data_IF_508935641925
#
_entry.id   IF_508935641925
#
_cell.length_a   1.000
_cell.length_b   1.000
_cell.length_c   1.000
_cell.angle_alpha   90.00
_cell.angle_beta   90.00
_cell.angle_gamma   90.00
#
_symmetry.space_group_name_H-M   'P 1'
#
loop_
_entity.id
_entity.type
_entity.pdbx_description
1 polymer ?
#
# COMPACT_ATOMS: atom_id res chain seq x y z
N UNK A 1 8.98 -31.71 -51.11
CA UNK A 1 9.65 -30.66 -51.01
C UNK A 1 9.22 -29.83 -51.67
N UNK A 2 8.71 -28.38 -51.27
CA UNK A 2 7.50 -27.38 -51.90
C UNK A 2 5.97 -27.95 -51.56
N UNK A 3 5.22 -27.13 -51.26
CA UNK A 3 4.13 -26.96 -51.47
C UNK A 3 3.32 -25.87 -50.72
N UNK A 4 3.68 -24.84 -51.31
CA UNK A 4 2.40 -23.30 -50.62
C UNK A 4 1.74 -23.34 -50.20
N UNK A 5 1.74 -22.24 -48.96
CA UNK A 5 0.67 -21.99 -48.58
C UNK A 5 -0.69 -20.84 -49.37
N UNK A 6 -1.90 -21.49 -48.87
CA UNK A 6 -3.39 -21.21 -49.40
C UNK A 6 -4.19 -20.32 -48.85
N UNK A 7 -4.23 -19.05 -48.81
CA UNK A 7 -5.02 -17.73 -48.33
C UNK A 7 -6.58 -19.00 -47.56
N UNK A 8 -7.24 -17.87 -46.77
CA UNK A 8 -8.78 -18.10 -46.17
C UNK A 8 -8.92 -17.05 -45.03
N UNK A 9 -9.33 -16.09 -44.87
CA UNK A 9 -10.42 -15.66 -45.33
C UNK A 9 -11.66 -15.22 -44.42
N UNK A 10 -11.08 -13.24 -43.91
CA UNK A 10 -12.24 -12.97 -43.37
C UNK A 10 -13.37 -12.89 -43.43
N UNK A 11 -14.41 -12.98 -42.35
CA UNK A 11 -16.03 -13.65 -42.24
C UNK A 11 -16.45 -12.26 -41.51
N UNK A 12 -17.13 -11.49 -42.19
CA UNK A 12 -17.51 -10.10 -42.31
C UNK A 12 -18.61 -10.33 -40.92
N UNK A 13 -18.95 -10.19 -40.15
CA UNK A 13 -20.18 -10.38 -39.06
C UNK A 13 -21.34 -8.92 -39.18
N UNK A 14 -22.00 -8.93 -40.49
CA UNK A 14 -23.27 -7.86 -40.42
C UNK A 14 -23.86 -7.98 -38.88
N UNK A 15 -24.50 -7.33 -38.45
CA UNK A 15 -25.29 -7.50 -37.38
C UNK A 15 -26.49 -6.10 -37.56
N UNK A 16 -27.26 -6.37 -37.99
CA UNK A 16 -28.79 -5.45 -38.45
C UNK A 16 -29.39 -4.87 -36.85
N UNK A 17 -30.07 -3.60 -37.31
CA UNK A 17 -30.72 -2.87 -36.07
C UNK A 17 -31.59 -3.46 -35.53
N UNK A 18 -32.27 -3.49 -34.24
CA UNK A 18 -33.21 -3.35 -33.66
C UNK A 18 -33.82 -2.23 -32.72
N UNK A 19 -34.94 -1.10 -33.44
CA UNK A 19 -34.99 -0.19 -32.20
C UNK A 19 -35.76 -0.81 -31.12
N UNK A 20 -35.33 -0.29 -29.90
CA UNK A 20 -36.18 -0.25 -28.88
C UNK A 20 -36.21 0.87 -27.65
N UNK A 21 -37.14 1.33 -27.77
CA UNK A 21 -38.31 2.32 -26.66
C UNK A 21 -37.08 3.27 -25.63
N UNK A 22 -37.08 4.47 -25.43
CA UNK A 22 -36.40 5.25 -24.34
C UNK A 22 -37.22 5.11 -22.87
N UNK A 23 -36.89 4.93 -22.01
CA UNK A 23 -37.54 5.89 -21.35
C UNK A 23 -36.33 6.18 -20.15
N UNK A 24 -36.38 7.76 -19.76
CA UNK A 24 -35.63 8.15 -18.72
C UNK A 24 -33.83 8.49 -18.34
N UNK A 25 -33.29 8.99 -18.91
CA UNK A 25 -32.24 9.60 -18.39
C UNK A 25 -31.79 11.26 -18.82
N UNK A 26 -31.57 11.93 -18.16
CA UNK A 26 -31.39 13.68 -17.90
C UNK A 26 -30.04 13.14 -18.46
N UNK A 27 -30.03 14.74 -19.98
CA UNK A 27 -28.88 14.50 -20.52
C UNK A 27 -28.59 16.43 -20.12
N UNK A 28 -27.46 16.16 -19.24
CA UNK A 28 -26.88 17.25 -18.80
C UNK A 28 -25.78 17.58 -20.61
N UNK A 29 -26.29 18.63 -20.82
CA UNK A 29 -25.54 19.13 -22.60
C UNK A 29 -24.33 19.88 -21.78
N UNK A 30 -23.32 19.43 -22.21
CA UNK A 30 -22.44 20.55 -22.73
C UNK A 30 -21.86 20.69 -23.90
N UNK A 31 -22.01 21.79 -23.95
CA UNK A 31 -21.93 22.55 -24.92
C UNK A 31 -20.55 22.79 -25.45
N UNK A 32 -20.04 21.88 -26.45
CA UNK A 32 -18.99 22.64 -27.48
C UNK A 32 -17.86 22.37 -27.11
N UNK A 33 -16.86 21.33 -27.78
CA UNK A 33 -16.53 21.00 -28.90
C UNK A 33 -16.03 19.94 -29.38
N UNK A 34 -16.46 19.72 -30.87
CA UNK A 34 -16.16 18.16 -31.30
C UNK A 34 -14.89 18.32 -31.87
N UNK A 35 -13.89 17.64 -31.07
CA UNK A 35 -12.66 16.41 -32.19
C UNK A 35 -12.90 15.46 -31.34
N UNK A 36 -13.18 14.32 -32.28
CA UNK A 36 -12.68 12.95 -32.41
C UNK A 36 -11.48 12.11 -31.39
N UNK A 37 -11.95 11.96 -29.80
CA UNK A 37 -11.17 11.41 -28.72
C UNK A 37 -12.60 9.84 -28.35
N UNK A 38 -12.93 9.76 -29.35
CA UNK A 38 -13.55 8.24 -29.18
C UNK A 38 -12.53 7.34 -29.16
N UNK A 39 -12.60 6.50 -27.76
CA UNK A 39 -11.25 5.80 -27.35
C UNK A 39 -10.59 6.32 -25.98
N UNK A 40 -11.32 6.45 -24.95
CA UNK A 40 -10.86 6.43 -23.67
C UNK A 40 -12.07 6.09 -22.81
N UNK A 41 -12.46 4.51 -22.82
CA UNK A 41 -13.03 4.06 -22.36
C UNK A 41 -13.17 4.37 -20.66
N UNK A 42 -13.84 5.13 -20.46
CA UNK A 42 -13.65 5.82 -18.97
C UNK A 42 -14.28 4.56 -18.17
N UNK A 43 -14.91 3.31 -18.56
CA UNK A 43 -14.37 2.56 -17.90
C UNK A 43 -13.25 1.00 -17.34
N UNK A 44 -12.09 1.70 -18.00
CA UNK A 44 -10.94 1.11 -18.06
C UNK A 44 -10.33 1.68 -16.50
N UNK A 45 -9.82 0.31 -15.86
CA UNK A 45 -9.65 0.27 -14.59
C UNK A 45 -8.18 1.31 -14.68
N UNK A 46 -7.69 1.65 -15.67
CA UNK A 46 -5.94 2.34 -15.69
C UNK A 46 -5.85 3.32 -15.69
N UNK A 47 -7.36 4.37 -15.80
CA UNK A 47 -7.71 5.29 -16.38
C UNK A 47 -8.71 5.62 -15.52
N UNK A 48 -9.54 5.57 -14.73
CA UNK A 48 -10.21 5.68 -13.14
C UNK A 48 -9.53 6.19 -12.31
N UNK A 49 -8.26 6.06 -11.73
CA UNK A 49 -7.32 6.31 -10.47
C UNK A 49 -6.98 7.82 -10.95
N UNK A 50 -6.48 8.22 -12.29
CA UNK A 50 -5.92 9.25 -12.97
C UNK A 50 -7.29 10.43 -13.59
N UNK A 51 -8.14 10.12 -13.45
CA UNK A 51 -9.15 10.90 -13.24
C UNK A 51 -10.23 11.72 -12.26
N UNK A 52 -9.78 10.67 -10.67
CA UNK A 52 -9.73 11.10 -9.70
C UNK A 52 -9.51 11.91 -9.16
N UNK A 53 -7.97 12.18 -9.94
CA UNK A 53 -7.07 13.44 -9.18
C UNK A 53 -8.01 14.83 -9.85
N UNK A 54 -8.18 14.51 -10.66
CA UNK A 54 -8.78 16.14 -11.33
C UNK A 54 -10.03 16.25 -10.54
N UNK A 55 -10.66 15.63 -10.12
CA UNK A 55 -11.92 15.46 -9.84
C UNK A 55 -11.92 16.29 -8.15
N UNK A 56 -11.21 16.72 -7.67
CA UNK A 56 -10.97 17.38 -6.27
C UNK A 56 -10.82 19.12 -6.52
N UNK A 57 -11.09 19.84 -7.39
CA UNK A 57 -10.49 21.17 -8.35
C UNK A 57 -12.53 22.09 -8.31
N UNK A 58 -13.27 21.85 -7.38
CA UNK A 58 -14.54 22.14 -7.95
C UNK A 58 -14.89 23.34 -6.90
N UNK A 59 -14.22 24.20 -6.83
CA UNK A 59 -14.83 25.68 -5.72
C UNK A 59 -14.39 26.68 -5.84
N UNK A 60 -14.87 28.04 -6.70
CA UNK A 60 -15.78 28.63 -6.31
C UNK A 60 -16.02 29.32 -7.59
N UNK A 61 -17.49 29.51 -7.81
CA UNK A 61 -18.20 30.30 -8.71
C UNK A 61 -18.36 31.42 -7.62
N UNK A 62 -17.14 32.79 -7.74
CA UNK A 62 -17.11 34.51 -7.31
C UNK A 62 -18.15 35.16 -7.96
N UNK A 63 -18.94 35.95 -8.18
CA UNK A 63 -19.86 36.78 -7.88
C UNK A 63 -18.76 37.72 -8.52
N UNK A 64 -18.85 38.89 -9.82
CA UNK A 64 -18.66 39.94 -10.37
C UNK A 64 -19.16 40.74 -9.37
N UNK A 65 -18.22 42.13 -8.59
CA UNK A 65 -18.03 43.09 -7.88
C UNK A 65 -17.18 43.83 -8.16
N UNK A 66 -17.64 45.22 -8.91
CA UNK A 66 -16.51 46.18 -9.29
C UNK A 66 -16.24 46.98 -8.21
N UNK A 67 -15.13 47.23 -7.86
CA UNK A 67 -14.59 48.67 -7.43
C UNK A 67 -13.47 48.57 -6.22
N UNK A 68 -12.31 49.43 -6.53
CA UNK A 68 -11.43 49.40 -5.30
C UNK A 68 -10.21 49.04 -5.73
N UNK A 69 -9.45 50.93 -6.28
CA UNK A 69 -7.92 50.39 -5.93
C UNK A 69 -7.07 50.19 -5.30
N UNK A 70 -5.92 48.93 -5.52
CA UNK A 70 -4.98 49.01 -4.13
C UNK A 70 -4.38 47.88 -5.44
N UNK A 71 -2.46 48.43 -4.72
CA UNK A 71 -1.18 47.47 -5.33
C UNK A 71 -0.82 46.73 -4.86
N UNK A 72 -1.40 45.68 -5.25
CA UNK A 72 -0.89 43.95 -4.39
C UNK A 72 0.25 43.72 -5.29
N UNK A 73 1.50 43.68 -5.06
CA UNK A 73 2.81 43.02 -5.71
C UNK A 73 2.10 41.12 -6.31
N UNK A 74 2.23 40.81 -7.20
CA UNK A 74 1.89 39.63 -7.56
C UNK A 74 3.23 38.89 -7.44
N UNK A 75 2.87 38.22 -6.91
CA UNK A 75 2.97 36.62 -6.41
C UNK A 75 2.41 36.03 -7.62
N UNK A 76 3.15 35.37 -8.65
CA UNK A 76 3.22 34.55 -10.09
C UNK A 76 2.34 33.33 -9.64
N UNK A 77 1.14 32.78 -8.93
CA UNK A 77 0.43 31.68 -9.31
C UNK A 77 0.86 31.06 -10.37
N UNK A 78 2.25 30.21 -10.83
CA UNK A 78 2.11 29.35 -11.69
C UNK A 78 1.72 28.27 -11.58
N UNK A 79 0.03 28.42 -12.35
CA UNK A 79 -0.60 27.49 -12.06
C UNK A 79 -0.18 25.93 -13.20
N UNK A 80 0.41 24.93 -12.36
CA UNK A 80 0.77 23.29 -12.81
C UNK A 80 -0.42 22.86 -13.68
N UNK A 81 -0.62 22.88 -14.78
CA UNK A 81 -1.51 22.06 -16.02
C UNK A 81 -0.78 20.96 -15.76
N UNK A 82 -1.74 19.76 -15.56
CA UNK A 82 -1.29 19.00 -15.28
C UNK A 82 -2.45 18.37 -16.80
N UNK A 83 -2.15 17.18 -17.72
CA UNK A 83 -2.51 16.79 -18.85
C UNK A 83 -2.23 15.02 -18.28
N UNK A 84 -3.14 14.53 -19.09
CA UNK A 84 -3.02 12.80 -19.57
C UNK A 84 -2.65 12.68 -20.70
N UNK A 85 -0.58 12.42 -20.22
CA UNK A 85 -0.45 11.62 -21.65
C UNK A 85 -0.52 10.42 -22.01
N UNK A 86 -0.54 9.87 -23.19
CA UNK A 86 -0.37 8.29 -23.28
C UNK A 86 1.24 8.23 -23.80
N UNK A 87 2.23 7.55 -23.47
CA UNK A 87 3.17 7.17 -23.97
C UNK A 87 3.61 5.77 -23.74
N UNK A 88 4.08 5.10 -24.51
CA UNK A 88 4.80 3.46 -24.02
C UNK A 88 5.93 4.03 -23.28
N UNK A 89 5.64 2.96 -22.18
CA UNK A 89 6.44 2.94 -21.44
C UNK A 89 8.05 2.93 -21.76
N UNK A 90 8.35 1.84 -22.61
CA UNK A 90 9.58 1.29 -23.18
C UNK A 90 10.50 2.58 -23.43
N UNK A 91 10.06 3.37 -24.04
CA UNK A 91 10.49 4.53 -24.38
C UNK A 91 11.75 5.20 -23.45
N UNK A 92 10.76 5.02 -22.06
CA UNK A 92 11.79 5.26 -20.44
C UNK A 92 12.34 4.41 -20.04
N UNK A 93 12.38 3.15 -20.31
CA UNK A 93 13.42 1.89 -20.39
C UNK A 93 15.08 2.04 -20.86
N UNK A 94 16.31 1.55 -20.09
CA UNK A 94 17.23 1.35 -20.58
C UNK A 94 17.55 0.13 -21.71
N UNK A 95 17.90 1.28 -22.92
CA UNK A 95 18.20 0.12 -24.25
C UNK A 95 19.11 -1.33 -23.78
N UNK A 96 19.70 -1.19 -22.70
CA UNK A 96 20.78 -2.27 -22.01
C UNK A 96 20.33 -3.34 -21.54
N UNK A 97 19.59 -3.24 -20.37
CA UNK A 97 18.96 -3.70 -19.71
C UNK A 97 17.61 -3.93 -18.83
N UNK A 98 17.03 -3.20 -20.17
CA UNK A 98 15.28 -2.84 -20.04
C UNK A 98 14.67 -2.95 -19.05
N UNK A 99 15.38 -2.29 -17.39
CA UNK A 99 14.94 -1.45 -16.78
C UNK A 99 14.24 -0.09 -16.45
N UNK A 100 13.36 0.48 -16.30
CA UNK A 100 13.02 1.67 -15.78
C UNK A 100 14.21 2.68 -15.87
N UNK A 101 14.75 3.83 -16.46
CA UNK A 101 15.75 4.49 -16.69
C UNK A 101 15.25 5.42 -15.35
N UNK A 102 16.22 5.98 -14.13
CA UNK A 102 16.65 6.28 -12.95
C UNK A 102 17.88 6.75 -13.02
N UNK A 103 17.33 8.21 -12.32
CA UNK A 103 18.44 9.03 -12.19
C UNK A 103 19.60 8.76 -11.10
N UNK A 104 21.06 8.50 -11.58
CA UNK A 104 21.85 9.57 -12.66
C UNK A 104 21.13 8.38 -13.87
N UNK A 105 21.12 9.34 -15.34
CA UNK A 105 20.74 9.17 -16.43
C UNK A 105 21.98 9.58 -17.44
N UNK A 106 22.57 8.75 -18.07
CA UNK A 106 23.66 9.44 -19.52
C UNK A 106 23.05 9.27 -20.69
N UNK A 107 23.73 10.13 -21.85
CA UNK A 107 23.60 10.29 -22.91
C UNK A 107 24.84 10.27 -23.63
N UNK A 108 24.58 9.49 -24.96
CA UNK A 108 25.69 9.28 -26.07
C UNK A 108 25.12 10.73 -27.13
N UNK A 109 26.61 11.21 -27.54
CA UNK A 109 26.29 11.90 -28.47
C UNK A 109 24.93 11.76 -29.98
N UNK A 110 24.57 10.98 -29.77
CA UNK A 110 23.03 10.60 -30.98
C UNK A 110 22.07 10.80 -29.99
N UNK A 111 22.13 11.14 -28.86
CA UNK A 111 20.95 10.71 -28.27
C UNK A 111 20.28 9.60 -27.29
N UNK A 112 20.82 8.36 -27.04
CA UNK A 112 20.75 7.51 -26.45
C UNK A 112 20.87 7.13 -25.19
N UNK A 113 19.85 7.01 -24.63
CA UNK A 113 19.94 7.12 -23.11
C UNK A 113 20.36 5.57 -22.56
N UNK A 114 21.47 5.81 -20.69
CA UNK A 114 21.86 4.57 -20.51
C UNK A 114 22.02 4.79 -19.48
N UNK A 115 21.15 4.17 -18.30
CA UNK A 115 21.17 4.33 -16.79
C UNK A 115 22.67 4.19 -16.04
N UNK A 116 22.50 4.48 -15.02
CA UNK A 116 23.88 4.49 -13.86
C UNK A 116 24.65 2.82 -14.56
N UNK A 117 24.06 1.77 -13.61
CA UNK A 117 24.57 0.67 -13.68
C UNK A 117 25.13 0.09 -15.16
N UNK A 118 24.09 0.35 -15.87
CA UNK A 118 24.76 0.18 -17.56
C UNK A 118 25.81 0.97 -17.81
N UNK A 119 25.78 2.08 -17.49
CA UNK A 119 26.97 2.98 -18.18
C UNK A 119 28.27 2.85 -17.06
N UNK A 120 28.11 2.10 -15.92
CA UNK A 120 29.42 1.98 -14.88
C UNK A 120 30.31 0.63 -15.50
N UNK A 121 29.42 -0.10 -16.42
CA UNK A 121 29.43 -1.66 -16.80
C UNK A 121 30.04 -1.43 -18.38
N UNK A 122 30.04 -0.18 -19.09
CA UNK A 122 30.53 0.18 -20.67
C UNK A 122 31.96 -0.31 -20.36
N UNK A 123 32.43 -1.06 -21.22
CA UNK A 123 33.69 -1.13 -21.76
C UNK A 123 34.70 -0.06 -22.75
N UNK A 124 35.64 -0.05 -22.15
CA UNK A 124 36.84 1.23 -22.81
C UNK A 124 36.97 2.23 -21.64
N UNK A 125 37.69 3.18 -22.48
CA UNK A 125 38.11 4.30 -22.01
C UNK A 125 36.87 5.21 -21.77
N UNK A 126 36.44 5.35 -23.44
CA UNK A 126 35.21 5.87 -24.26
C UNK A 126 34.20 6.31 -23.77
N UNK A 127 33.62 4.65 -23.02
CA UNK A 127 32.18 3.92 -22.46
C UNK A 127 30.79 4.21 -23.64
N UNK A 128 31.76 3.48 -24.33
CA UNK A 128 30.94 3.23 -26.00
C UNK A 128 29.32 2.59 -25.53
N UNK A 129 28.78 3.14 -26.36
CA UNK A 129 26.98 3.26 -26.16
C UNK A 129 26.41 1.90 -27.02
N UNK A 130 26.15 1.17 -26.34
CA UNK A 130 25.67 -0.10 -26.58
C UNK A 130 24.91 -0.10 -28.15
N UNK A 131 24.19 1.18 -28.06
CA UNK A 131 23.10 1.00 -29.37
C UNK A 131 23.92 1.63 -30.10
N UNK A 132 24.67 2.73 -30.77
CA UNK A 132 25.33 3.23 -31.76
C UNK A 132 27.50 2.96 -31.38
N UNK A 133 27.76 2.62 -30.16
CA UNK A 133 29.21 2.60 -30.08
C UNK A 133 29.72 3.97 -30.04
N UNK A 134 29.00 5.21 -29.85
CA UNK A 134 29.69 6.60 -29.79
C UNK A 134 30.04 6.69 -28.26
N UNK A 135 30.52 7.76 -27.55
CA UNK A 135 31.05 7.60 -26.16
C UNK A 135 29.45 8.19 -25.53
N UNK A 136 29.42 7.48 -24.31
CA UNK A 136 28.45 7.49 -23.49
C UNK A 136 29.18 9.15 -22.95
N UNK A 137 28.19 10.24 -22.78
CA UNK A 137 29.22 11.12 -22.21
C UNK A 137 28.16 11.64 -20.64
N UNK A 138 28.35 12.95 -20.40
CA UNK A 138 27.60 13.49 -19.50
C UNK A 138 25.96 12.75 -18.92
N UNK A 139 25.73 13.02 -17.88
CA UNK A 139 24.68 12.97 -16.90
C UNK A 139 23.42 13.91 -17.78
N UNK A 140 22.42 13.76 -18.05
CA UNK A 140 21.36 14.13 -19.24
C UNK A 140 19.93 14.35 -17.98
N UNK A 141 20.38 15.68 -17.33
CA UNK A 141 19.43 16.00 -16.20
C UNK A 141 18.06 16.33 -16.56
N UNK A 142 18.11 16.84 -17.96
CA UNK A 142 16.56 17.15 -18.92
C UNK A 142 15.90 15.81 -18.61
N UNK A 143 16.75 14.55 -19.17
CA UNK A 143 15.70 13.11 -19.05
C UNK A 143 15.34 12.89 -17.71
N UNK A 144 16.12 13.11 -16.53
CA UNK A 144 15.98 12.73 -15.42
C UNK A 144 14.92 13.63 -14.85
N UNK A 145 14.69 14.84 -14.75
CA UNK A 145 13.19 15.67 -14.93
C UNK A 145 11.98 14.82 -15.55
N UNK A 146 12.10 14.76 -16.80
CA UNK A 146 11.23 14.30 -17.35
C UNK A 146 10.65 12.92 -16.90
N UNK A 147 11.59 11.47 -16.51
CA UNK A 147 11.29 10.82 -15.88
C UNK A 147 11.24 10.48 -14.35
N UNK A 148 11.13 11.68 -13.77
CA UNK A 148 10.44 11.93 -12.94
C UNK A 148 9.30 12.56 -12.53
N UNK A 149 8.87 13.21 -13.83
CA UNK A 149 7.61 13.90 -14.15
C UNK A 149 6.51 13.02 -14.24
N UNK A 150 7.23 11.39 -15.50
CA UNK A 150 6.32 10.35 -15.64
C UNK A 150 5.32 9.93 -13.96
N UNK A 151 4.22 9.85 -14.03
CA UNK A 151 3.53 9.19 -12.93
C UNK A 151 2.86 7.99 -13.63
N UNK A 152 2.70 6.95 -13.23
CA UNK A 152 1.72 5.53 -13.75
C UNK A 152 1.12 5.30 -12.50
N UNK A 153 -0.24 4.48 -12.72
CA UNK A 153 -0.81 3.52 -11.77
C UNK A 153 0.07 2.50 -11.35
N UNK A 154 -0.20 2.14 -10.02
CA UNK A 154 0.18 0.80 -9.36
C UNK A 154 -0.56 -0.20 -9.78
N UNK A 155 0.56 -0.98 -10.56
CA UNK A 155 -0.46 -2.58 -10.79
C UNK A 155 -1.50 -3.34 -9.75
N UNK A 156 -1.66 -2.72 -8.96
CA UNK A 156 -2.81 -2.83 -8.16
C UNK A 156 -3.44 -1.80 -7.83
N UNK A 157 -3.96 -1.20 -8.73
CA UNK A 157 -4.72 0.04 -8.84
C UNK A 157 -6.39 -0.77 -8.73
N UNK A 158 -6.51 -2.15 -9.14
CA UNK A 158 -8.01 -2.72 -9.42
C UNK A 158 -7.80 -3.55 -7.87
N UNK A 159 -7.35 -3.35 -6.75
CA UNK A 159 -7.13 -4.05 -5.86
C UNK A 159 -7.28 -2.96 -4.65
N UNK A 160 -7.45 -1.62 -5.39
CA UNK A 160 -7.50 -0.44 -4.23
C UNK A 160 -6.73 0.77 -4.52
N UNK A 161 -5.31 0.09 -4.76
CA UNK A 161 -4.15 1.06 -4.85
C UNK A 161 -4.55 2.95 -5.83
N UNK A 162 -4.74 3.65 -5.12
CA UNK A 162 -4.86 4.39 -5.92
C UNK A 162 -3.61 5.90 -6.11
N UNK A 163 -2.39 5.14 -5.74
CA UNK A 163 -1.09 5.83 -5.79
C UNK A 163 -0.62 6.39 -7.00
N UNK A 164 -0.25 7.75 -7.32
CA UNK A 164 -0.02 7.60 -9.19
C UNK A 164 1.92 7.65 -8.38
N UNK A 165 2.35 6.83 -8.84
CA UNK A 165 4.28 6.70 -8.83
C UNK A 165 4.97 6.75 -9.88
N UNK A 166 6.42 7.65 -9.90
CA UNK A 166 7.17 7.64 -10.58
C UNK A 166 7.19 6.39 -11.77
N UNK A 167 6.87 6.59 -12.61
CA UNK A 167 7.63 5.12 -12.77
C UNK A 167 8.88 4.46 -12.89
N UNK A 168 10.24 4.76 -12.58
CA UNK A 168 11.45 4.38 -12.34
C UNK A 168 11.13 3.77 -11.02
N UNK A 169 9.88 4.01 -10.03
CA UNK A 169 10.01 3.68 -8.97
C UNK A 169 8.94 2.78 -8.53
N UNK A 170 7.93 2.45 -9.75
CA UNK A 170 6.99 1.32 -9.66
C UNK A 170 7.06 0.51 -8.71
N UNK A 171 8.27 -0.37 -9.43
CA UNK A 171 8.35 -1.89 -8.83
C UNK A 171 9.18 -1.89 -7.51
N UNK A 172 9.27 -0.09 -7.20
CA UNK A 172 10.16 -0.20 -5.59
C UNK A 172 8.82 0.06 -4.77
N UNK A 173 7.72 0.79 -5.06
CA UNK A 173 6.79 0.38 -5.02
C UNK A 173 5.45 -0.61 -4.11
N UNK A 174 5.59 -1.63 -5.64
CA UNK A 174 4.76 -2.76 -5.56
C UNK A 174 5.04 -3.76 -4.59
N UNK A 175 6.56 -3.81 -3.91
CA UNK A 175 7.22 -4.78 -3.11
C UNK A 175 7.14 -4.51 -1.68
N UNK A 176 6.24 -2.67 -1.88
CA UNK A 176 5.85 -2.56 -0.29
C UNK A 176 3.89 -1.82 -0.23
N UNK A 177 3.39 -2.50 -1.21
CA UNK A 177 2.44 -1.58 -1.61
C UNK A 177 0.94 -2.66 -0.92
N UNK A 178 0.49 -2.06 0.42
CA UNK A 178 -0.59 -2.79 1.10
C UNK A 178 -2.02 -3.61 0.07
N UNK A 179 -1.97 -2.93 -1.28
CA UNK A 179 -3.53 -3.44 -2.00
C UNK A 179 -2.62 -4.82 -2.79
N UNK A 180 -1.34 -5.01 -2.69
CA UNK A 180 -0.80 -6.32 -3.44
C UNK A 180 -1.49 -7.53 -2.55
N UNK A 181 -1.65 -8.65 -3.46
CA UNK A 181 -2.52 -9.18 -3.74
C UNK A 181 -2.34 -10.57 -2.69
N UNK A 182 -3.40 -11.02 -1.54
CA UNK A 182 -3.25 -12.31 -0.62
C UNK A 182 -3.70 -13.74 -1.38
N UNK A 183 -3.47 -14.65 -1.06
CA UNK A 183 -3.66 -15.66 -1.84
C UNK A 183 -4.30 -16.46 -0.81
N UNK A 184 -5.21 -17.50 -1.28
CA UNK A 184 -5.84 -18.65 -0.65
C UNK A 184 -4.60 -19.41 -0.50
N UNK A 185 -4.43 -19.76 1.44
CA UNK A 185 -3.42 -21.05 1.43
C UNK A 185 -4.31 -22.33 1.27
N UNK A 186 -5.40 -22.62 0.72
CA UNK A 186 -5.75 -23.94 0.55
C UNK A 186 -4.64 -24.77 -0.22
N UNK A 187 -3.79 -25.49 -0.80
CA UNK A 187 -3.20 -26.44 -1.26
C UNK A 187 -3.86 -26.58 -2.89
N UNK A 188 -3.53 -26.46 -3.63
CA UNK A 188 -4.07 -26.23 -4.87
C UNK A 188 -4.87 -25.59 -5.51
N UNK A 189 -5.23 -24.44 -4.33
CA UNK A 189 -6.18 -23.75 -4.97
C UNK A 189 -6.04 -22.66 -6.06
N UNK A 190 -4.88 -21.55 -5.73
CA UNK A 190 -4.59 -20.80 -6.44
C UNK A 190 -4.92 -19.55 -6.85
N UNK A 191 -5.74 -19.28 -5.53
CA UNK A 191 -6.62 -17.58 -5.75
C UNK A 191 -6.29 -16.72 -5.46
N UNK A 192 -6.48 -15.66 -5.57
CA UNK A 192 -5.61 -14.55 -5.02
C UNK A 192 -6.38 -13.06 -5.16
N UNK A 193 -6.63 -12.26 -4.35
CA UNK A 193 -7.36 -11.26 -4.50
C UNK A 193 -6.97 -10.37 -3.00
N UNK A 194 -8.00 -9.26 -3.00
CA UNK A 194 -7.99 -8.48 -1.96
C UNK A 194 -8.22 -9.58 -0.66
N UNK A 195 -8.51 -8.67 0.18
CA UNK A 195 -8.85 -9.49 1.76
C UNK A 195 -10.29 -9.63 2.04
N UNK A 196 -11.36 -8.67 1.17
CA UNK A 196 -12.49 -8.54 1.05
C UNK A 196 -13.08 -9.92 -0.02
N UNK A 197 -12.38 -10.03 -1.02
CA UNK A 197 -12.34 -10.54 -2.04
C UNK A 197 -11.74 -12.49 -1.37
N UNK A 198 -11.05 -12.18 -0.65
CA UNK A 198 -10.87 -13.67 0.19
C UNK A 198 -11.47 -14.01 0.98
N UNK A 199 -12.40 -13.26 1.70
CA UNK A 199 -13.49 -13.66 2.65
C UNK A 199 -14.58 -14.03 1.85
N UNK A 200 -15.19 -13.36 0.80
CA UNK A 200 -15.95 -14.33 -0.04
C UNK A 200 -15.61 -15.42 -0.37
N UNK A 201 -14.31 -15.60 -1.34
CA UNK A 201 -14.25 -17.00 -1.59
C UNK A 201 -13.92 -18.29 -0.15
N UNK A 202 -13.42 -17.69 0.85
CA UNK A 202 -13.61 -18.70 1.76
C UNK A 202 -14.59 -19.19 2.35
N UNK A 203 -15.75 -18.44 2.61
CA UNK A 203 -17.14 -19.39 2.36
C UNK A 203 -17.48 -20.15 1.61
N UNK A 204 -17.63 -19.67 0.06
CA UNK A 204 -18.15 -20.50 -1.21
C UNK A 204 -17.65 -21.37 -1.65
N UNK A 205 -16.20 -21.35 -1.29
CA UNK A 205 -15.51 -22.44 -1.78
C UNK A 205 -14.49 -23.80 -0.85
N UNK A 206 -14.36 -23.02 0.71
CA UNK A 206 -13.51 -23.67 1.39
C UNK A 206 -15.01 -24.08 2.46
N UNK A 207 -16.36 -23.46 2.69
CA UNK A 207 -17.37 -23.20 3.90
C UNK A 207 -15.98 -23.47 4.96
N UNK A 208 -15.34 -22.08 4.91
CA UNK A 208 -14.36 -22.11 6.53
C UNK A 208 -15.30 -21.51 7.37
N UNK A 209 -15.43 -21.37 8.52
CA UNK A 209 -15.87 -20.83 9.62
C UNK A 209 -15.49 -19.30 9.52
N UNK A 210 -16.35 -18.40 9.44
CA UNK A 210 -15.91 -17.21 9.40
C UNK A 210 -16.81 -16.60 10.92
N UNK A 211 -16.02 -15.63 11.84
CA UNK A 211 -16.36 -14.58 12.94
C UNK A 211 -16.30 -13.57 12.95
N UNK A 212 -17.39 -12.66 12.46
CA UNK A 212 -16.83 -10.75 13.01
C UNK A 212 -16.59 -11.26 14.50
N UNK A 213 -15.77 -10.13 14.80
CA UNK A 213 -15.14 -9.63 15.93
C UNK A 213 -14.96 -7.86 16.12
N UNK A 214 -14.96 -7.40 17.24
CA UNK A 214 -14.15 -6.15 17.34
C UNK A 214 -13.20 -6.07 18.18
N UNK A 215 -12.32 -4.89 17.23
CA UNK A 215 -10.85 -4.75 18.60
C UNK A 215 -11.23 -4.66 19.98
N UNK A 216 -10.55 -4.68 20.53
CA UNK A 216 -10.18 -5.08 22.39
C UNK A 216 -11.84 -5.43 22.83
N UNK A 217 -12.59 -5.93 22.17
CA UNK A 217 -13.69 -6.81 22.46
C UNK A 217 -13.35 -8.25 22.72
N UNK A 218 -13.57 -9.26 24.00
CA UNK A 218 -13.30 -10.76 23.81
C UNK A 218 -14.39 -11.07 22.82
N UNK A 219 -14.13 -12.06 22.58
CA UNK A 219 -14.92 -12.97 21.68
C UNK A 219 -14.47 -14.47 21.75
N UNK A 220 -15.98 -15.20 21.32
CA UNK A 220 -15.64 -17.19 21.38
C UNK A 220 -15.03 -17.41 20.08
N UNK A 221 -14.19 -18.54 19.98
CA UNK A 221 -13.84 -19.43 18.94
C UNK A 221 -14.04 -20.49 18.80
N UNK A 222 -14.63 -21.78 18.60
CA UNK A 222 -15.08 -22.71 18.82
C UNK A 222 -13.52 -23.74 18.53
N UNK A 223 -12.89 -24.45 19.56
CA UNK A 223 -11.76 -25.31 19.12
C UNK A 223 -12.01 -26.51 18.17
N UNK A 224 -11.99 -25.88 16.65
CA UNK A 224 -12.17 -26.82 15.53
C UNK A 224 -10.71 -27.59 15.00
N UNK A 225 -10.41 -28.56 14.71
CA UNK A 225 -9.10 -28.62 13.88
C UNK A 225 -9.13 -28.00 12.07
N UNK A 226 -8.39 -27.13 12.06
CA UNK A 226 -8.74 -26.68 10.36
C UNK A 226 -8.55 -24.84 10.51
N UNK A 227 -9.08 -24.36 9.56
CA UNK A 227 -8.96 -22.67 9.42
C UNK A 227 -10.33 -22.40 9.76
N UNK A 228 -10.32 -21.41 10.91
CA UNK A 228 -11.08 -20.76 10.93
C UNK A 228 -10.68 -19.04 11.13
N UNK A 229 -11.77 -18.06 10.12
CA UNK A 229 -11.06 -16.66 9.89
C UNK A 229 -11.99 -16.15 10.49
N UNK A 230 -11.38 -14.73 10.95
CA UNK A 230 -11.58 -13.51 11.82
C UNK A 230 -11.30 -12.49 11.26
N UNK A 231 -12.82 -11.73 10.87
CA UNK A 231 -13.37 -10.55 10.06
C UNK A 231 -13.35 -9.23 11.20
N UNK A 232 -12.78 -8.33 10.91
CA UNK A 232 -12.69 -7.27 12.01
C UNK A 232 -13.63 -6.17 11.61
N UNK A 233 -14.84 -6.37 12.11
CA UNK A 233 -15.35 -4.96 11.84
C UNK A 233 -15.03 -4.12 11.96
N UNK A 234 -14.69 -2.89 10.92
CA UNK A 234 -14.30 -1.66 11.06
C UNK A 234 -15.78 -0.35 11.65
N UNK A 235 -14.99 0.13 12.19
CA UNK A 235 -16.81 0.94 13.28
C UNK A 235 -17.01 1.64 11.75
N UNK A 236 -18.21 1.77 11.68
CA UNK A 236 -19.32 2.23 10.18
C UNK A 236 -19.06 3.76 9.62
N UNK A 237 -17.77 4.23 10.15
CA UNK A 237 -17.60 5.73 10.03
C UNK A 237 -16.24 5.79 9.11
N UNK A 238 -15.16 4.83 9.31
CA UNK A 238 -14.51 4.19 8.19
C UNK A 238 -14.47 3.66 7.30
N UNK A 239 -15.46 4.12 6.30
CA UNK A 239 -15.72 3.26 4.57
C UNK A 239 -14.72 3.09 4.09
N UNK A 240 -13.83 3.44 3.94
CA UNK A 240 -11.98 3.75 3.62
C UNK A 240 -11.23 2.76 3.72
N UNK A 241 -11.61 1.99 5.01
CA UNK A 241 -10.23 0.47 5.82
C UNK A 241 -11.03 -0.83 4.75
N UNK A 242 -10.23 -0.83 4.27
CA UNK A 242 -10.60 -2.28 3.79
C UNK A 242 -10.43 -3.49 5.31
N UNK A 243 -11.57 -3.85 5.66
CA UNK A 243 -11.96 -4.43 7.30
C UNK A 243 -10.68 -6.05 6.89
N UNK A 244 -10.27 -5.74 8.37
CA UNK A 244 -9.22 -6.48 8.94
C UNK A 244 -9.62 -8.04 8.36
N UNK A 245 -8.36 -8.74 8.31
CA UNK A 245 -8.76 -10.54 8.07
C UNK A 245 -7.58 -11.14 8.61
N UNK A 246 -8.17 -12.47 9.62
CA UNK A 246 -6.95 -13.19 10.17
C UNK A 246 -7.43 -14.47 10.18
N UNK A 247 -6.43 -15.57 10.16
CA UNK A 247 -7.08 -17.03 9.89
C UNK A 247 -6.35 -17.72 11.28
N UNK A 248 -7.53 -17.89 11.91
CA UNK A 248 -6.93 -19.04 12.98
C UNK A 248 -6.88 -20.23 12.78
N UNK A 249 -5.89 -21.15 12.83
CA UNK A 249 -5.84 -22.55 12.66
C UNK A 249 -5.55 -23.33 13.46
N UNK A 250 -6.11 -24.55 13.75
CA UNK A 250 -6.00 -25.22 15.05
C UNK A 250 -5.31 -26.66 14.56
N UNK A 251 -4.80 -27.43 14.98
CA UNK A 251 -3.73 -28.06 14.21
C UNK A 251 -4.74 -29.45 14.00
N UNK A 252 -3.96 -30.30 13.58
CA UNK A 252 -4.94 -31.60 13.13
C UNK A 252 -5.56 -32.71 14.69
N UNK A 253 -6.41 -33.31 14.05
CA UNK A 253 -6.86 -33.94 15.07
C UNK A 253 -6.46 -35.03 15.57
N UNK A 254 -5.08 -35.75 14.86
CA UNK A 254 -4.40 -36.92 15.54
C UNK A 254 -3.82 -36.81 16.65
N UNK A 255 -3.77 -35.62 17.79
CA UNK A 255 -3.01 -35.36 18.59
C UNK A 255 -4.00 -35.26 19.77
N UNK A 256 -3.99 -35.32 21.12
CA UNK A 256 -4.58 -34.78 22.00
C UNK A 256 -4.48 -33.39 22.56
N UNK A 257 -3.63 -32.87 21.77
CA UNK A 257 -2.95 -31.71 21.65
C UNK A 257 -3.40 -31.32 20.54
N UNK A 258 -4.21 -29.72 20.78
CA UNK A 258 -4.10 -28.92 19.25
C UNK A 258 -3.22 -28.12 19.23
N UNK A 259 -2.30 -27.62 18.37
CA UNK A 259 -1.28 -26.10 18.78
C UNK A 259 -2.09 -25.27 17.80
N UNK A 260 -2.38 -24.03 18.29
CA UNK A 260 -3.05 -22.98 17.60
C UNK A 260 -2.61 -21.34 17.31
N UNK A 261 -2.47 -21.48 15.85
CA UNK A 261 -1.46 -20.00 15.06
C UNK A 261 -2.42 -19.44 14.69
N UNK A 262 -2.01 -17.98 14.95
CA UNK A 262 -2.94 -17.02 14.43
C UNK A 262 -2.17 -16.09 13.74
N UNK A 263 -2.54 -15.57 11.93
CA UNK A 263 -1.98 -14.65 11.40
C UNK A 263 -2.77 -13.34 10.17
N UNK A 264 -2.26 -12.56 10.21
CA UNK A 264 -2.91 -11.38 9.53
C UNK A 264 -2.65 -11.82 8.41
N UNK A 265 -4.04 -11.75 7.89
CA UNK A 265 -3.45 -11.65 5.96
C UNK A 265 -3.61 -10.93 5.46
N UNK A 266 -2.62 -9.85 5.13
CA UNK A 266 -1.60 -8.82 4.45
C UNK A 266 -0.46 -8.61 3.97
N UNK A 267 -0.51 -8.56 2.89
CA UNK A 267 1.03 -9.01 1.69
C UNK A 267 1.83 -7.89 2.70
N UNK A 268 1.97 -6.86 3.13
CA UNK A 268 2.85 -6.33 3.34
C UNK A 268 2.69 -5.63 4.82
N UNK A 269 3.55 -5.01 5.82
CA UNK A 269 3.47 -4.74 7.43
C UNK A 269 2.91 -3.36 7.28
N UNK A 270 1.67 -2.92 7.85
CA UNK A 270 1.31 -1.52 8.09
C UNK A 270 2.22 -1.02 9.29
N UNK A 271 1.69 0.31 9.76
CA UNK A 271 2.75 1.32 10.66
C UNK A 271 2.04 0.96 11.89
N UNK A 272 1.33 0.13 12.27
CA UNK A 272 0.56 -0.10 13.05
C UNK A 272 0.80 -1.88 13.61
N UNK A 273 1.38 -2.13 14.53
CA UNK A 273 1.40 -3.63 15.34
C UNK A 273 -0.21 -3.95 15.78
N UNK A 274 0.05 -5.38 15.51
CA UNK A 274 -1.73 -6.24 15.92
C UNK A 274 -1.31 -6.92 17.18
N UNK A 275 -1.94 -7.22 18.27
CA UNK A 275 -1.37 -7.48 19.69
C UNK A 275 -2.91 -8.83 19.30
N UNK A 276 -2.51 -10.24 19.72
CA UNK A 276 -4.18 -10.93 20.48
C UNK A 276 -3.47 -11.35 21.67
N UNK A 277 -4.19 -11.97 22.71
CA UNK A 277 -4.39 -12.52 23.83
C UNK A 277 -5.48 -13.30 23.74
N UNK A 278 -5.30 -14.96 23.91
CA UNK A 278 -6.40 -16.06 23.89
C UNK A 278 -6.44 -16.48 24.86
N UNK A 279 -7.61 -16.80 26.14
CA UNK A 279 -7.89 -17.51 27.11
C UNK A 279 -8.65 -18.16 26.86
N UNK A 280 -8.53 -19.59 27.65
CA UNK A 280 -9.42 -20.65 27.66
C UNK A 280 -9.80 -21.52 29.23
N UNK A 281 -10.55 -22.25 29.04
CA UNK A 281 -10.90 -22.61 30.87
C UNK A 281 -11.31 -24.40 30.25
N UNK A 282 -10.87 -25.14 31.19
CA UNK A 282 -10.54 -26.57 30.50
C UNK A 282 -11.07 -27.29 32.15
N UNK A 283 -12.14 -27.86 32.12
CA UNK A 283 -12.63 -28.16 33.68
C UNK A 283 -12.11 -27.36 35.05
N UNK A 284 -13.01 -27.69 36.08
CA UNK A 284 -12.49 -27.62 37.21
C UNK A 284 -11.41 -26.30 37.94
N UNK A 285 -11.82 -25.42 37.36
CA UNK A 285 -11.15 -24.25 37.67
C UNK A 285 -9.87 -24.03 37.20
N UNK A 286 -9.29 -24.97 35.97
CA UNK A 286 -8.03 -24.35 35.26
C UNK A 286 -8.30 -23.08 33.95
N UNK A 287 -7.40 -22.58 33.99
CA UNK A 287 -7.32 -21.62 33.50
C UNK A 287 -5.68 -21.00 32.60
N UNK A 288 -6.02 -21.18 31.52
CA UNK A 288 -4.95 -20.62 30.46
C UNK A 288 -5.05 -19.49 29.79
N UNK A 289 -4.25 -18.70 29.42
CA UNK A 289 -3.63 -17.39 28.70
C UNK A 289 -2.76 -17.47 27.66
N UNK A 290 -2.57 -17.19 26.75
CA UNK A 290 -1.58 -17.11 25.97
C UNK A 290 -1.67 -15.63 24.78
N UNK A 291 -0.44 -14.90 24.98
CA UNK A 291 -0.37 -13.73 24.68
C UNK A 291 0.38 -13.37 23.39
N UNK A 292 -0.05 -13.17 22.20
CA UNK A 292 1.28 -12.33 21.58
C UNK A 292 1.43 -11.11 20.63
N UNK A 293 2.10 -10.65 21.34
CA UNK A 293 2.46 -9.52 20.94
C UNK A 293 2.41 -8.50 19.83
N UNK A 294 2.76 -9.27 18.85
CA UNK A 294 2.86 -9.54 17.65
C UNK A 294 1.95 -9.96 16.59
N UNK A 295 0.88 -10.01 16.10
CA UNK A 295 0.47 -11.24 15.17
C UNK A 295 1.43 -10.59 13.62
N UNK A 296 1.66 -12.09 13.38
CA UNK A 296 2.56 -12.20 11.70
C UNK A 296 1.52 -11.55 10.61
N UNK A 297 2.03 -10.59 10.19
CA UNK A 297 1.57 -10.48 8.75
C UNK A 297 1.95 -11.97 7.47
N UNK A 298 0.98 -11.92 6.92
CA UNK A 298 1.24 -13.07 5.82
C UNK A 298 0.38 -12.70 4.31
N UNK A 299 0.85 -12.40 3.00
CA UNK A 299 0.33 -12.59 2.12
C UNK A 299 -0.37 -13.91 1.37
N UNK A 300 0.23 -14.80 2.32
CA UNK A 300 -0.44 -16.87 2.45
C UNK A 300 -0.11 -17.19 1.06
N UNK A 301 1.34 -16.87 0.34
CA UNK A 301 1.62 -16.90 -1.13
C UNK A 301 2.29 -18.37 -0.63
N UNK A 302 2.75 -18.76 0.57
CA UNK A 302 3.71 -19.41 0.86
C UNK A 302 2.94 -20.92 1.94
N UNK A 303 1.35 -20.64 1.88
CA UNK A 303 0.76 -21.30 2.74
C UNK A 303 0.42 -20.74 4.39
N UNK A 304 0.09 -21.91 5.31
CA UNK A 304 -0.44 -20.80 6.74
C UNK A 304 1.16 -21.16 7.17
N UNK A 305 1.16 -20.57 8.16
CA UNK A 305 2.55 -19.90 9.20
C UNK A 305 2.50 -21.46 9.66
N UNK A 306 3.43 -21.75 10.11
CA UNK A 306 3.86 -22.89 10.91
C UNK A 306 4.05 -22.80 12.46
N UNK A 307 3.98 -20.94 12.69
CA UNK A 307 4.22 -20.67 13.95
C UNK A 307 3.29 -20.76 15.01
N UNK A 308 3.04 -21.60 16.18
CA UNK A 308 1.89 -22.25 17.04
C UNK A 308 1.99 -21.40 18.24
N UNK A 309 1.35 -20.46 19.17
CA UNK A 309 1.42 -19.37 20.15
C UNK A 309 1.08 -20.18 21.65
N UNK A 310 -0.01 -20.89 20.87
CA UNK A 310 -1.42 -21.73 22.13
C UNK A 310 -1.42 -23.17 21.91
N UNK A 311 -1.74 -23.83 22.96
CA UNK A 311 -1.65 -25.28 22.80
C UNK A 311 -3.10 -25.73 23.82
N UNK A 312 -4.44 -26.16 23.20
CA UNK A 312 -5.60 -26.26 23.67
C UNK A 312 -5.65 -27.86 23.37
N UNK A 313 -6.52 -28.53 24.76
CA UNK A 313 -6.48 -30.00 24.53
C UNK A 313 -7.85 -30.52 23.52
N UNK A 314 -8.04 -31.52 23.25
CA UNK A 314 -8.92 -32.13 22.41
C UNK A 314 -9.81 -32.54 23.63
N UNK A 315 -11.19 -32.48 23.13
CA UNK A 315 -12.26 -32.83 24.01
C UNK A 315 -13.08 -34.24 24.32
N UNK A 316 -12.27 -34.88 25.27
CA UNK A 316 -12.70 -36.39 25.21
C UNK A 316 -14.22 -36.73 25.34
N UNK A 317 -15.31 -37.47 24.58
CA UNK A 317 -16.28 -37.47 24.69
C UNK A 317 -16.77 -38.00 26.05
N UNK A 318 -17.19 -36.94 26.76
CA UNK A 318 -17.35 -37.63 28.20
C UNK A 318 -17.95 -36.45 29.42
N UNK A 319 -19.14 -35.86 28.81
CA UNK A 319 -19.58 -34.92 29.74
C UNK A 319 -19.24 -33.59 29.56
N UNK A 320 -18.20 -32.82 28.91
CA UNK A 320 -18.03 -31.32 29.29
C UNK A 320 -18.38 -30.87 27.78
N UNK A 321 -18.95 -29.25 27.52
CA UNK A 321 -19.12 -28.87 26.49
C UNK A 321 -17.77 -28.97 25.58
N UNK A 322 -17.62 -28.13 24.66
CA UNK A 322 -17.20 -28.00 23.10
C UNK A 322 -16.29 -26.74 23.84
N UNK A 323 -14.62 -26.94 24.20
CA UNK A 323 -13.71 -25.91 24.40
C UNK A 323 -13.50 -24.73 23.76
N UNK A 324 -13.78 -23.69 24.23
CA UNK A 324 -14.05 -22.47 23.23
C UNK A 324 -12.56 -21.44 23.77
N UNK A 325 -11.85 -20.83 22.88
CA UNK A 325 -11.34 -19.70 23.09
C UNK A 325 -11.56 -18.41 22.72
N UNK A 326 -11.60 -17.61 23.99
CA UNK A 326 -12.17 -16.50 24.36
C UNK A 326 -10.71 -15.64 23.53
N UNK A 327 -10.98 -14.93 22.35
CA UNK A 327 -10.27 -13.88 21.76
C UNK A 327 -10.24 -12.58 21.39
N UNK A 328 -9.45 -12.03 21.82
CA UNK A 328 -9.33 -10.32 22.22
C UNK A 328 -7.66 -9.92 21.15
N UNK A 329 -8.40 -9.20 20.10
CA UNK A 329 -7.22 -8.62 19.69
C UNK A 329 -7.33 -6.94 19.27
N UNK A 330 -6.02 -6.41 19.62
CA UNK A 330 -6.35 -5.25 19.86
C UNK A 330 -4.77 -4.62 18.89
N UNK A 331 -5.35 -3.36 18.61
CA UNK A 331 -3.92 -2.71 18.09
C UNK A 331 -3.03 -1.96 18.68
N UNK A 332 -1.55 -2.09 18.74
CA UNK A 332 -0.66 -1.49 19.44
C UNK A 332 -0.46 -0.35 19.12
N UNK A 333 -0.63 0.98 19.11
CA UNK A 333 -0.41 2.48 18.21
C UNK A 333 1.55 2.56 19.55
N UNK A 334 2.12 2.69 18.55
CA UNK A 334 3.08 3.28 19.03
C UNK A 334 3.26 4.83 19.32
N UNK A 335 2.68 5.23 20.76
CA UNK A 335 2.17 6.49 21.22
C UNK A 335 3.95 7.14 20.82
N UNK A 336 4.23 8.03 20.10
CA UNK A 336 5.15 8.82 19.67
C UNK A 336 5.68 9.82 21.06
N UNK A 337 6.52 9.42 21.90
CA UNK A 337 6.91 9.68 23.00
C UNK A 337 7.91 11.22 22.88
N UNK A 338 7.11 11.88 22.56
CA UNK A 338 7.57 13.65 22.07
C UNK A 338 6.69 14.67 21.85
N UNK A 339 5.51 14.48 23.49
CA UNK A 339 5.36 15.94 23.94
C UNK A 339 5.03 16.29 25.14
N UNK A 340 6.35 16.05 25.71
CA UNK A 340 6.06 16.22 27.72
C UNK A 340 7.59 17.16 27.55
N UNK A 341 7.80 17.72 26.74
CA UNK A 341 8.72 19.23 27.50
C UNK A 341 7.72 20.09 28.02
N UNK A 342 7.05 19.65 29.19
CA UNK A 342 6.40 20.87 29.87
C UNK A 342 7.87 21.96 30.39
N UNK A 343 7.25 23.39 30.19
CA UNK A 343 8.60 24.29 30.18
C UNK A 343 7.97 24.81 32.11
N UNK A 344 8.96 24.27 32.64
CA UNK A 344 9.18 24.89 34.29
C UNK A 344 10.09 26.29 34.03
N UNK A 345 9.48 26.84 33.84
CA UNK A 345 9.58 28.34 34.16
C UNK A 345 8.98 28.84 35.75
N UNK A 346 9.50 28.60 36.25
CA UNK A 346 8.95 28.81 38.00
C UNK A 346 10.13 29.18 38.67
N UNK A 347 10.00 30.89 38.30
CA UNK A 347 10.83 31.77 38.96
C UNK A 347 11.32 30.76 40.66
N UNK A 348 12.53 30.96 40.71
CA UNK A 348 12.94 31.10 42.34
C UNK A 348 13.65 31.79 43.04
N UNK A 349 13.58 33.07 43.46
CA UNK A 349 14.73 34.35 43.90
C UNK A 349 15.82 33.25 44.93
N UNK A 350 17.21 33.97 44.16
CA UNK A 350 18.10 33.52 45.40
C UNK A 350 18.48 34.96 45.45
N UNK A 351 18.21 35.68 46.75
CA UNK A 351 18.74 36.13 47.34
C UNK A 351 20.21 35.87 47.92
N UNK A 352 20.86 35.83 47.82
CA UNK A 352 22.47 35.80 48.54
C UNK A 352 23.21 36.92 48.30
N UNK A 353 23.46 37.88 49.03
CA UNK A 353 24.42 37.44 50.36
C UNK A 353 25.73 38.70 50.06
N UNK A 354 25.72 39.71 50.67
CA UNK A 354 26.53 40.33 50.78
C UNK A 354 27.87 39.60 51.34
N UNK A 355 29.01 40.34 50.41
CA UNK A 355 30.69 40.12 50.54
C UNK A 355 31.33 41.19 50.03
N UNK A 356 31.33 41.93 49.92
CA UNK A 356 32.99 42.59 49.60
C UNK A 356 33.76 42.04 50.27
N UNK A 357 34.91 42.02 49.27
CA UNK A 357 36.32 41.59 48.99
C UNK A 357 37.97 42.76 49.30
N UNK A 358 37.89 43.08 50.63
CA UNK A 358 39.05 44.07 50.37
C UNK A 358 40.38 43.35 49.47
N UNK A 359 40.42 43.91 48.75
CA UNK A 359 41.74 44.01 48.14
C UNK A 359 43.29 43.76 48.85
N UNK A 360 44.36 42.97 48.39
CA UNK A 360 45.71 42.79 49.19
C UNK A 360 46.17 43.75 48.83
N UNK A 361 47.72 43.32 50.36
CA UNK A 361 49.18 44.21 49.98
C UNK A 361 49.68 42.56 50.45
N UNK A 362 50.17 42.09 49.60
CA UNK A 362 51.48 41.25 49.20
C UNK A 362 52.91 41.82 49.85
N UNK A 363 54.28 41.24 50.35
CA UNK A 363 55.00 41.50 51.13
C UNK A 363 56.76 40.15 50.84
N UNK A 364 56.99 40.08 49.86
CA UNK A 364 58.27 40.57 49.51
C UNK A 364 58.72 39.17 49.51
N UNK A 365 59.44 38.17 48.98
CA UNK A 365 60.95 37.87 49.17
C UNK A 365 61.59 37.45 48.11
N UNK A 366 62.50 38.93 47.85
CA UNK A 366 64.03 38.54 47.19
C UNK A 366 64.86 38.12 46.25
N UNK A 367 65.16 38.50 45.15
CA UNK A 367 66.30 38.84 44.91
C UNK A 367 67.17 39.65 44.51
#
# INVERSE_FOLDING_TARGET
>A
MEMEAKSNGVTKLVKEGGVGRQEGGEYLACNGLTTWIDILDCSNPLISPILQLEGNSCSNGSKIKQGGEGQQEGEDIVRKQHAIVIMGTDVLDCPVCSAPLSPPIFQCSLGHFVCSACHDKLPGTDRACGVCSRPVLDRCHGVERIVGSVLVPCSYALHGCTTAIPYHRKGEHEKVCLHAPCFCPENGCGFAGTTEVLLGHFTAKHDWLITAFKYYEPFDVPVKAGVHVLHGNGEEEDKDNDSDLFLLHVGYPDAPLHSVSLVRVQAHPQEYRVGCSVGFSWFMGQYQAATLDFIRNSSLSNGLPKCSFCIVPEVRRGGGGPVVLSVTIGIDIEEDEDDNKERDDVDSHVKVGDYKEEDEADGHKAD
#
